data_IF_178127812510
#
_entry.id   IF_178127812510
#
_cell.length_a   1.000
_cell.length_b   1.000
_cell.length_c   1.000
_cell.angle_alpha   90.00
_cell.angle_beta   90.00
_cell.angle_gamma   90.00
#
_symmetry.space_group_name_H-M   'P 1'
#
loop_
_entity.id
_entity.type
_entity.pdbx_description
1 polymer ?
#
# COMPACT_ATOMS: atom_id res chain seq x y z
N UNK A 1 -58.29 -15.02 -2.10
CA UNK A 1 -57.75 -14.69 -3.21
C UNK A 1 -56.45 -14.88 -2.77
N UNK A 2 -55.39 -15.19 -4.03
CA UNK A 2 -53.79 -15.68 -3.59
C UNK A 2 -53.38 -14.47 -3.45
N UNK A 3 -52.87 -13.88 -2.22
CA UNK A 3 -51.70 -13.10 -1.83
C UNK A 3 -50.12 -13.59 -2.74
N UNK A 4 -50.30 -14.51 -3.04
CA UNK A 4 -48.70 -14.92 -3.68
C UNK A 4 -48.59 -13.94 -4.68
N UNK A 5 -48.85 -12.66 -5.50
CA UNK A 5 -48.85 -12.08 -5.89
C UNK A 5 -47.95 -11.05 -5.32
N UNK A 6 -47.81 -11.30 -4.20
CA UNK A 6 -47.24 -10.18 -3.31
C UNK A 6 -46.33 -10.77 -2.49
N UNK A 7 -46.28 -12.26 -2.79
CA UNK A 7 -45.19 -13.17 -2.11
C UNK A 7 -43.95 -13.30 -2.97
N UNK A 8 -44.64 -13.41 -4.10
CA UNK A 8 -43.11 -13.13 -4.95
C UNK A 8 -42.52 -11.64 -5.56
N UNK A 9 -43.51 -10.99 -4.90
CA UNK A 9 -42.66 -9.19 -4.75
C UNK A 9 -42.26 -9.36 -3.30
N UNK A 10 -42.35 -9.59 -2.46
CA UNK A 10 -41.54 -9.73 -0.95
C UNK A 10 -40.26 -11.07 -1.09
N UNK A 11 -40.71 -12.19 -1.69
CA UNK A 11 -39.38 -13.02 -2.35
C UNK A 11 -39.10 -12.86 -3.20
N UNK A 12 -37.84 -11.84 -3.48
CA UNK A 12 -36.72 -11.64 -4.02
C UNK A 12 -36.82 -12.64 -4.83
N UNK A 13 -37.19 -12.81 -5.87
CA UNK A 13 -36.84 -14.24 -7.09
C UNK A 13 -35.38 -14.16 -7.65
N UNK A 14 -34.64 -12.82 -7.23
CA UNK A 14 -33.46 -12.55 -7.60
C UNK A 14 -32.89 -13.40 -6.91
N UNK A 15 -32.17 -14.69 -7.57
CA UNK A 15 -31.19 -15.59 -7.25
C UNK A 15 -29.71 -14.92 -7.02
N UNK A 16 -29.60 -13.04 -7.18
CA UNK A 16 -28.45 -12.50 -7.30
C UNK A 16 -28.71 -11.67 -6.22
N UNK A 17 -27.11 -11.23 -5.92
CA UNK A 17 -26.72 -10.25 -4.97
C UNK A 17 -25.96 -9.16 -5.98
N UNK A 18 -26.74 -8.13 -6.44
CA UNK A 18 -25.93 -7.14 -7.28
C UNK A 18 -25.38 -6.05 -6.09
N UNK A 19 -24.84 -4.87 -6.68
CA UNK A 19 -23.85 -3.85 -6.11
C UNK A 19 -25.13 -3.24 -5.22
N UNK A 20 -26.31 -2.90 -6.22
CA UNK A 20 -27.80 -2.29 -5.69
C UNK A 20 -28.40 -2.23 -4.16
N UNK A 21 -28.01 -4.07 -4.13
CA UNK A 21 -28.68 -4.90 -3.07
C UNK A 21 -27.96 -4.67 -1.90
N UNK A 22 -26.73 -3.58 -1.94
CA UNK A 22 -25.58 -3.66 -0.82
C UNK A 22 -25.64 -1.91 -0.75
N UNK A 23 -26.00 -2.00 0.39
CA UNK A 23 -26.19 -0.61 0.73
C UNK A 23 -24.72 0.27 1.36
N UNK A 24 -24.29 0.99 0.55
CA UNK A 24 -22.98 1.35 0.96
C UNK A 24 -22.43 1.76 2.05
N UNK A 25 -20.92 1.17 2.82
CA UNK A 25 -20.90 1.10 3.92
C UNK A 25 -21.42 0.24 4.72
N UNK A 26 -22.32 -0.54 4.84
CA UNK A 26 -23.44 -1.79 5.72
C UNK A 26 -22.05 -3.10 5.61
N UNK A 27 -21.23 -3.25 4.74
CA UNK A 27 -20.35 -4.99 4.76
C UNK A 27 -19.25 -4.51 5.97
N UNK A 28 -19.09 -4.81 7.13
CA UNK A 28 -18.74 -5.22 8.04
C UNK A 28 -17.79 -6.07 7.89
N UNK A 29 -16.52 -5.85 9.15
CA UNK A 29 -15.54 -6.85 8.53
C UNK A 29 -15.71 -8.38 8.91
N UNK A 30 -16.87 -8.57 10.18
CA UNK A 30 -17.10 -9.98 9.96
C UNK A 30 -18.45 -10.48 8.32
N UNK A 31 -18.23 -10.18 7.97
CA UNK A 31 -18.96 -10.67 6.26
C UNK A 31 -17.86 -10.62 5.33
N UNK A 32 -16.56 -10.10 5.59
CA UNK A 32 -15.75 -10.74 4.89
C UNK A 32 -14.78 -11.76 5.85
N UNK A 33 -14.76 -13.19 5.87
CA UNK A 33 -14.12 -14.03 5.81
C UNK A 33 -12.16 -14.11 6.05
N UNK A 34 -11.91 -14.49 6.82
CA UNK A 34 -10.11 -14.27 6.78
C UNK A 34 -9.61 -15.08 5.08
N UNK A 35 -8.77 -14.50 4.66
CA UNK A 35 -7.94 -14.39 3.33
C UNK A 35 -9.20 -14.39 1.88
N UNK A 36 -10.19 -13.95 2.69
CA UNK A 36 -11.35 -13.85 1.46
C UNK A 36 -10.45 -13.19 -0.03
N UNK A 37 -10.33 -12.13 0.41
CA UNK A 37 -9.84 -11.12 -0.18
C UNK A 37 -8.75 -11.85 -0.95
N UNK A 38 -8.39 -12.55 -1.85
CA UNK A 38 -7.10 -13.02 -2.75
C UNK A 38 -6.45 -12.40 -3.71
N UNK A 39 -5.25 -12.80 -4.03
CA UNK A 39 -4.14 -11.96 -5.26
C UNK A 39 -5.21 -11.94 -6.62
N UNK A 40 -5.96 -13.27 -6.67
CA UNK A 40 -7.06 -12.92 -7.55
C UNK A 40 -7.73 -12.46 -8.00
N UNK A 41 -8.22 -11.69 -6.72
CA UNK A 41 -9.43 -10.77 -6.72
C UNK A 41 -9.02 -8.94 -7.00
N UNK A 42 -7.94 -9.44 -6.85
CA UNK A 42 -7.53 -7.85 -7.01
C UNK A 42 -6.47 -7.72 -8.52
N UNK A 43 -7.01 -7.39 -9.77
CA UNK A 43 -6.03 -7.73 -10.86
C UNK A 43 -4.69 -6.38 -10.49
N UNK A 44 -4.18 -6.45 -11.62
CA UNK A 44 -3.00 -5.82 -11.77
C UNK A 44 -2.89 -4.55 -11.98
N UNK A 45 -2.73 -3.40 -11.00
CA UNK A 45 -3.07 -1.76 -11.23
C UNK A 45 -4.41 -1.47 -10.67
N UNK A 46 -5.12 -2.33 -9.86
CA UNK A 46 -6.10 -2.47 -9.16
C UNK A 46 -6.02 -1.56 -7.72
N UNK A 47 -4.99 -1.62 -7.03
CA UNK A 47 -4.88 -1.06 -6.15
C UNK A 47 -3.41 0.19 -6.91
N UNK A 48 -4.33 1.60 -6.71
CA UNK A 48 -3.46 2.90 -7.14
C UNK A 48 -3.16 3.12 -6.52
N UNK A 49 -1.78 3.73 -5.93
CA UNK A 49 -1.23 4.83 -4.71
C UNK A 49 -1.99 6.02 -4.24
N UNK A 50 -3.06 6.56 -4.82
CA UNK A 50 -4.15 7.20 -4.32
C UNK A 50 -5.40 6.23 -3.66
N UNK A 51 -5.21 4.95 -4.04
CA UNK A 51 -6.13 4.26 -3.05
C UNK A 51 -5.37 3.48 -1.87
N UNK A 52 -4.01 4.20 -1.71
CA UNK A 52 -3.24 3.06 -0.45
C UNK A 52 -3.04 5.17 0.70
N UNK A 53 -3.45 4.99 1.89
CA UNK A 53 -3.06 6.02 2.72
C UNK A 53 -1.96 5.90 3.07
N UNK A 54 -1.07 6.77 3.62
CA UNK A 54 0.36 6.76 3.91
C UNK A 54 0.37 6.38 5.35
N UNK A 55 -0.87 6.36 5.91
CA UNK A 55 -0.54 5.72 7.21
C UNK A 55 -0.26 4.16 6.76
N UNK A 56 -0.90 2.94 5.99
CA UNK A 56 -0.40 1.92 5.31
C UNK A 56 0.96 1.37 5.55
N UNK A 57 1.31 0.86 6.55
CA UNK A 57 2.08 0.07 6.89
C UNK A 57 2.73 -1.20 5.30
N UNK A 58 2.77 -0.89 4.15
CA UNK A 58 3.11 -1.71 3.51
C UNK A 58 4.35 -2.98 4.02
N UNK A 59 4.49 -4.38 4.37
CA UNK A 59 5.02 -5.63 5.05
C UNK A 59 6.33 -5.14 3.89
N UNK A 60 7.55 -5.10 4.76
CA UNK A 60 8.37 -4.87 3.94
C UNK A 60 9.20 -5.25 2.76
N UNK A 61 7.76 -5.70 1.94
CA UNK A 61 9.06 -6.43 0.38
C UNK A 61 8.73 -5.02 -0.36
N UNK A 62 7.99 -3.75 0.00
CA UNK A 62 7.58 -2.91 -1.01
C UNK A 62 8.62 -1.48 -1.04
N UNK A 63 9.37 -1.65 0.14
CA UNK A 63 10.45 -0.60 -0.01
C UNK A 63 11.37 -1.65 -0.67
N UNK A 64 12.67 -0.89 -1.75
CA UNK A 64 13.65 -1.76 -2.69
C UNK A 64 14.57 -1.93 -1.95
N UNK A 65 14.56 -3.57 -1.61
CA UNK A 65 15.18 -4.10 -0.78
C UNK A 65 15.96 -5.64 -0.93
N UNK A 66 15.76 -5.73 -1.81
CA UNK A 66 16.13 -7.33 -3.00
C UNK A 66 17.32 -7.47 -2.47
N UNK A 67 17.98 -8.45 -1.56
CA UNK A 67 18.62 -8.72 -1.71
C UNK A 67 18.47 -10.03 -0.29
N UNK A 68 17.45 -10.95 -0.38
CA UNK A 68 17.59 -12.28 -0.10
C UNK A 68 17.86 -12.94 1.05
N UNK A 69 18.41 -12.33 1.98
CA UNK A 69 18.36 -12.72 3.28
C UNK A 69 17.85 -11.70 4.46
N UNK A 70 16.93 -11.98 5.26
CA UNK A 70 16.59 -11.48 6.10
C UNK A 70 17.12 -11.62 7.56
N UNK A 71 17.58 -10.25 8.10
CA UNK A 71 17.97 -10.45 9.80
C UNK A 71 19.44 -10.43 9.42
N UNK A 72 20.62 -9.38 9.33
CA UNK A 72 21.68 -9.67 9.72
C UNK A 72 21.61 -8.49 11.27
N UNK A 73 21.76 -9.22 12.37
CA UNK A 73 22.05 -8.65 14.25
C UNK A 73 23.07 -7.70 13.75
N UNK A 74 22.49 -6.63 13.73
CA UNK A 74 23.08 -4.95 14.58
C UNK A 74 22.49 -3.48 14.31
N UNK A 75 21.37 -3.90 13.89
CA UNK A 75 20.44 -2.48 14.00
C UNK A 75 20.93 -1.29 12.78
N UNK A 76 21.33 -1.71 11.83
CA UNK A 76 21.26 -0.98 10.34
C UNK A 76 20.75 -1.24 9.74
N UNK A 77 19.62 -0.41 9.15
CA UNK A 77 18.52 -0.87 8.06
C UNK A 77 18.90 -1.02 6.87
N UNK A 78 18.30 -1.17 6.34
CA UNK A 78 18.02 -1.10 4.41
C UNK A 78 18.73 -0.22 4.24
N UNK A 79 20.14 -0.74 3.08
CA UNK A 79 19.80 0.17 1.81
C UNK A 79 18.57 1.09 1.29
N UNK A 80 18.43 2.29 1.44
CA UNK A 80 17.54 3.23 0.85
C UNK A 80 17.96 3.13 -0.70
N UNK A 81 17.51 2.21 -1.77
CA UNK A 81 17.89 2.50 -2.64
C UNK A 81 16.78 3.53 -3.14
N UNK A 82 17.24 4.53 -3.54
CA UNK A 82 16.79 5.30 -4.27
C UNK A 82 16.35 5.22 -5.73
N UNK A 83 15.21 4.22 -6.16
CA UNK A 83 14.93 4.03 -7.24
C UNK A 83 14.31 5.61 -8.45
N UNK A 84 14.33 6.66 -7.46
CA UNK A 84 14.14 8.43 -8.24
C UNK A 84 15.22 8.61 -8.34
N UNK A 85 15.82 8.93 -8.97
CA UNK A 85 16.86 10.18 -9.46
C UNK A 85 16.69 11.24 -9.17
N UNK A 86 15.50 11.89 -8.56
CA UNK A 86 15.11 12.97 -8.45
C UNK A 86 14.10 12.86 -7.25
N UNK A 87 14.62 13.61 -6.23
CA UNK A 87 13.82 13.83 -5.16
C UNK A 87 12.42 15.11 -5.18
N UNK A 88 11.57 14.49 -5.86
CA UNK A 88 10.07 15.52 -5.48
C UNK A 88 8.79 15.49 -4.52
N UNK A 89 9.55 15.08 -3.08
CA UNK A 89 9.13 14.92 -1.95
C UNK A 89 10.11 15.52 -1.03
N UNK A 90 9.89 15.65 0.12
CA UNK A 90 10.56 16.04 1.68
C UNK A 90 11.25 14.76 1.91
N UNK A 91 12.06 14.20 1.99
CA UNK A 91 13.32 13.18 2.57
C UNK A 91 13.66 13.43 3.61
N UNK A 92 13.77 12.28 4.53
CA UNK A 92 14.79 12.49 6.02
C UNK A 92 15.51 11.20 6.16
N UNK A 93 16.42 11.71 6.23
CA UNK A 93 17.99 10.05 6.61
C UNK A 93 18.32 9.95 7.92
N UNK A 94 17.29 9.06 8.65
CA UNK A 94 17.24 9.21 9.80
C UNK A 94 19.08 8.88 10.95
N UNK A 95 18.82 9.08 11.64
CA UNK A 95 20.77 8.37 12.66
C UNK A 95 20.96 7.14 11.89
N UNK A 96 19.68 6.49 12.13
CA UNK A 96 20.32 4.82 11.63
C UNK A 96 20.61 4.68 10.31
N UNK A 97 20.49 5.27 9.86
CA UNK A 97 20.08 4.90 8.16
C UNK A 97 20.87 5.14 7.38
N UNK A 98 21.19 4.67 6.38
CA UNK A 98 21.79 4.56 5.39
C UNK A 98 21.48 4.69 3.67
N UNK A 99 21.53 6.04 2.93
CA UNK A 99 20.95 5.56 1.65
C UNK A 99 21.94 5.76 0.43
N UNK A 100 21.76 5.28 -1.11
CA UNK A 100 22.49 5.26 -1.64
C UNK A 100 21.98 6.13 -3.09
N UNK A 101 22.41 7.21 -4.02
CA UNK A 101 22.02 7.51 -5.24
C UNK A 101 23.17 6.56 -5.93
N UNK A 102 23.17 6.23 -6.84
CA UNK A 102 24.02 5.54 -8.24
C UNK A 102 24.03 6.82 -9.52
N UNK A 103 24.72 7.56 -9.59
CA UNK A 103 24.85 8.63 -10.29
C UNK A 103 23.93 9.66 -9.60
N UNK A 104 23.77 11.24 -10.22
CA UNK A 104 23.82 12.99 -9.93
C UNK A 104 21.67 12.34 -9.32
N UNK A 105 22.23 12.64 -8.13
CA UNK A 105 20.30 13.10 -7.14
C UNK A 105 20.10 14.75 -7.18
N UNK A 106 19.26 14.60 -8.40
CA UNK A 106 18.59 15.72 -8.35
C UNK A 106 17.48 16.19 -6.93
N UNK A 107 17.24 17.08 -6.35
CA UNK A 107 16.34 17.70 -5.57
C UNK A 107 15.18 19.04 -6.23
N UNK A 108 14.52 18.22 -6.50
CA UNK A 108 13.19 19.02 -6.93
C UNK A 108 12.93 20.79 -6.33
N UNK A 109 12.81 22.02 -7.04
CA UNK A 109 12.61 23.09 -6.32
C UNK A 109 11.47 22.49 -5.60
N UNK A 110 11.79 23.40 -3.77
CA UNK A 110 10.71 23.41 -2.67
C UNK A 110 11.12 22.19 -2.00
N UNK A 111 11.79 21.41 -2.46
CA UNK A 111 12.03 20.15 -1.50
C UNK A 111 13.16 20.06 -0.84
N UNK A 112 13.24 19.27 0.38
CA UNK A 112 14.67 19.44 1.42
C UNK A 112 14.26 17.58 1.82
N UNK A 113 16.04 18.04 1.46
CA UNK A 113 16.66 16.51 2.20
C UNK A 113 17.50 17.00 2.85
N UNK A 114 17.05 16.16 4.45
CA UNK A 114 17.29 16.18 5.83
C UNK A 114 18.13 14.80 6.23
N UNK A 115 19.51 15.09 6.44
CA UNK A 115 20.01 14.15 6.97
C UNK A 115 20.52 14.38 8.00
N UNK A 116 20.01 13.90 9.31
CA UNK A 116 20.53 13.76 10.83
C UNK A 116 21.34 13.20 11.14
N UNK A 117 21.85 13.42 12.06
CA UNK A 117 23.48 13.49 12.57
C UNK A 117 23.57 11.90 13.07
N UNK A 118 24.76 11.03 12.28
CA UNK A 118 24.37 9.62 12.37
C UNK A 118 23.87 9.05 11.04
N UNK A 119 22.99 9.89 10.23
CA UNK A 119 23.20 9.38 8.99
C UNK A 119 23.54 9.66 8.03
N UNK A 120 23.62 8.86 6.87
CA UNK A 120 24.46 8.25 5.54
C UNK A 120 23.75 8.73 4.50
N UNK A 121 24.57 9.30 3.64
CA UNK A 121 23.90 9.34 2.00
C UNK A 121 25.13 9.08 1.30
N UNK A 122 25.31 8.26 0.46
CA UNK A 122 26.56 8.20 -0.57
C UNK A 122 25.97 8.26 -1.93
N UNK A 123 26.52 9.02 -3.11
CA UNK A 123 26.28 9.45 -3.74
C UNK A 123 27.42 8.67 -4.66
N UNK A 124 27.40 8.04 -5.52
CA UNK A 124 28.04 6.99 -6.42
C UNK A 124 28.39 7.25 -7.59
#
# INVERSE_FOLDING_TARGET
>A
MSNARNLANLLNSDTTITSADILDGTVATQDIADNAITTAKIPDGAITAAKINSGVTLGGAYFQGENGAVGATAGKGDIFRVHEKELNTNVTIAATDNALASGPLTVASGITLTITNGGRLAIV
#
